data_IF_268855752295
#
_entry.id   IF_268855752295
#
_cell.length_a   1.000
_cell.length_b   1.000
_cell.length_c   1.000
_cell.angle_alpha   90.00
_cell.angle_beta   90.00
_cell.angle_gamma   90.00
#
_symmetry.space_group_name_H-M   'P 1'
#
loop_
_entity.id
_entity.type
_entity.pdbx_description
1 polymer ?
#
# COMPACT_ATOMS: atom_id res chain seq x y z
N UNK A 1 12.60 -14.05 8.21
CA UNK A 1 11.42 -13.16 7.70
C UNK A 1 12.32 -12.44 6.76
N UNK A 2 12.57 -12.34 5.52
CA UNK A 2 12.99 -11.21 4.70
C UNK A 2 12.09 -10.79 3.76
N UNK A 3 12.29 -9.44 3.56
CA UNK A 3 11.79 -8.92 2.35
C UNK A 3 12.28 -8.84 1.18
N UNK A 4 12.06 -9.60 -0.18
CA UNK A 4 13.15 -9.43 -0.96
C UNK A 4 12.28 -9.30 -2.88
N UNK A 5 12.74 -9.07 -3.39
CA UNK A 5 12.15 -8.75 -4.75
C UNK A 5 12.13 -10.29 -5.33
N UNK A 6 10.79 -9.94 -5.67
CA UNK A 6 9.57 -11.31 -6.47
C UNK A 6 10.68 -12.23 -7.21
N UNK A 7 10.35 -13.18 -7.97
CA UNK A 7 11.12 -13.88 -8.44
C UNK A 7 9.93 -15.56 -9.59
N UNK A 8 10.68 -15.25 -10.47
CA UNK A 8 9.43 -16.20 -10.98
C UNK A 8 9.29 -17.65 -10.29
N UNK A 9 10.07 -17.98 -9.93
CA UNK A 9 10.04 -19.16 -8.84
C UNK A 9 8.78 -19.22 -7.47
N UNK A 10 8.22 -18.28 -7.70
CA UNK A 10 7.63 -17.46 -6.54
C UNK A 10 6.21 -17.62 -6.72
N UNK A 11 6.10 -17.82 -8.30
CA UNK A 11 4.77 -17.80 -8.45
C UNK A 11 3.83 -18.81 -8.40
N UNK A 12 3.77 -20.05 -7.95
CA UNK A 12 2.97 -20.86 -7.27
C UNK A 12 2.27 -20.59 -6.06
N UNK A 13 3.70 -20.19 -5.38
CA UNK A 13 3.42 -19.30 -4.07
C UNK A 13 2.20 -18.12 -3.37
N UNK A 14 2.87 -16.97 -4.79
CA UNK A 14 1.67 -16.16 -4.83
C UNK A 14 0.62 -16.70 -5.27
N UNK A 15 0.59 -17.45 -6.37
CA UNK A 15 -0.58 -17.94 -6.36
C UNK A 15 -1.64 -18.31 -5.39
N UNK A 16 -1.18 -19.18 -4.32
CA UNK A 16 -1.77 -19.71 -3.05
C UNK A 16 -2.32 -18.25 -2.21
N UNK A 17 -1.16 -17.30 -1.93
CA UNK A 17 -1.36 -16.11 -1.18
C UNK A 17 -2.40 -14.92 -1.83
N UNK A 18 -3.00 -15.20 -3.26
CA UNK A 18 -4.11 -14.44 -4.09
C UNK A 18 -5.70 -15.24 -3.50
N UNK A 19 -5.10 -16.50 -3.55
CA UNK A 19 -6.76 -17.23 -3.23
C UNK A 19 -6.88 -17.14 -1.70
N UNK A 20 -5.85 -16.83 -0.76
CA UNK A 20 -6.55 -16.66 0.70
C UNK A 20 -7.05 -14.94 0.85
N UNK A 21 -6.62 -14.20 -0.12
CA UNK A 21 -6.94 -12.67 0.05
C UNK A 21 -8.36 -12.56 -0.49
N UNK A 22 -8.95 -13.54 -0.93
CA UNK A 22 -10.48 -13.22 -1.34
C UNK A 22 -10.74 -12.17 -2.29
N UNK A 23 -12.13 -11.94 -2.65
CA UNK A 23 -12.46 -10.99 -3.50
C UNK A 23 -12.13 -9.33 -2.45
N UNK A 24 -12.21 -8.86 -3.62
CA UNK A 24 -11.79 -6.76 -2.94
C UNK A 24 -10.25 -7.12 -2.93
N UNK A 25 -9.13 -7.83 -3.54
CA UNK A 25 -7.77 -7.58 -3.59
C UNK A 25 -7.14 -7.48 -5.10
N UNK A 26 -7.89 -6.40 -5.41
CA UNK A 26 -7.73 -5.86 -7.06
C UNK A 26 -6.44 -5.95 -7.55
N UNK A 27 -5.35 -5.22 -6.76
CA UNK A 27 -4.39 -5.12 -7.02
C UNK A 27 -3.32 -6.35 -7.41
N UNK A 28 -3.94 -7.47 -7.01
CA UNK A 28 -2.99 -8.82 -7.24
C UNK A 28 -3.84 -10.00 -7.87
N UNK A 29 -4.35 -10.01 -9.17
CA UNK A 29 -5.16 -11.01 -9.64
C UNK A 29 -4.87 -12.28 -9.55
N UNK A 30 -6.15 -13.26 -9.35
CA UNK A 30 -6.42 -14.70 -9.50
C UNK A 30 -6.39 -15.22 -10.51
N UNK A 31 -5.10 -14.76 -11.54
CA UNK A 31 -4.90 -15.32 -13.07
C UNK A 31 -3.64 -15.47 -13.13
N UNK A 32 -3.48 -16.40 -13.67
CA UNK A 32 -1.70 -17.07 -13.86
C UNK A 32 -1.22 -16.62 -14.66
N UNK A 33 -0.99 -16.17 -15.78
CA UNK A 33 -0.60 -15.22 -17.51
C UNK A 33 -0.27 -13.87 -16.76
N UNK A 34 -1.44 -13.44 -15.97
CA UNK A 34 -0.79 -11.65 -15.46
C UNK A 34 -0.20 -11.50 -14.71
N UNK A 35 -0.35 -12.84 -13.76
CA UNK A 35 1.02 -12.77 -12.84
C UNK A 35 2.10 -13.23 -12.99
N UNK A 36 2.29 -13.97 -13.84
CA UNK A 36 3.57 -14.40 -14.38
C UNK A 36 4.18 -12.78 -15.04
N UNK A 37 3.07 -12.72 -16.10
CA UNK A 37 3.90 -11.25 -16.52
C UNK A 37 3.59 -10.55 -15.60
N UNK A 38 3.20 -9.82 -14.58
CA UNK A 38 3.69 -8.64 -13.28
C UNK A 38 4.97 -9.05 -12.72
N UNK A 39 5.55 -10.65 -12.92
CA UNK A 39 6.27 -10.83 -11.98
C UNK A 39 7.47 -10.89 -12.69
N UNK A 40 7.53 -10.94 -14.02
CA UNK A 40 8.60 -10.78 -14.89
C UNK A 40 8.30 -9.23 -14.98
N UNK A 41 7.99 -8.61 -14.95
CA UNK A 41 7.86 -6.79 -15.41
C UNK A 41 8.55 -6.22 -13.95
N UNK A 42 8.03 -6.45 -13.02
CA UNK A 42 8.39 -6.45 -11.51
C UNK A 42 10.01 -6.83 -11.80
N UNK A 43 10.84 -7.58 -12.42
CA UNK A 43 12.10 -8.29 -12.34
C UNK A 43 12.71 -7.00 -13.32
N UNK A 44 11.90 -6.68 -14.37
CA UNK A 44 12.82 -5.23 -15.03
C UNK A 44 12.75 -4.02 -14.57
N UNK A 45 11.99 -4.00 -13.56
CA UNK A 45 11.61 -2.63 -12.83
C UNK A 45 12.69 -2.76 -11.86
N UNK A 46 13.54 -3.91 -11.41
CA UNK A 46 14.20 -3.50 -9.60
C UNK A 46 15.73 -3.74 -11.23
N UNK A 47 15.50 -3.98 -11.80
CA UNK A 47 16.61 -3.89 -12.99
C UNK A 47 16.79 -2.47 -13.98
N UNK A 48 16.09 -1.54 -13.28
CA UNK A 48 16.08 -0.58 -13.58
C UNK A 48 15.77 -0.16 -15.77
N UNK A 49 15.10 -1.28 -16.13
CA UNK A 49 14.56 -1.49 -17.86
C UNK A 49 13.50 -1.18 -18.30
N UNK A 50 12.33 -0.37 -17.20
CA UNK A 50 11.60 0.45 -17.19
C UNK A 50 11.33 1.91 -16.85
N UNK A 51 10.59 3.06 -17.14
CA UNK A 51 10.09 4.13 -16.66
C UNK A 51 9.41 3.80 -15.93
N UNK A 52 9.86 4.90 -14.76
CA UNK A 52 9.05 5.37 -14.05
C UNK A 52 7.25 5.01 -13.56
N UNK A 53 6.93 5.96 -14.63
CA UNK A 53 5.61 5.26 -15.52
C UNK A 53 4.79 3.71 -15.36
N UNK A 54 5.65 2.72 -15.53
CA UNK A 54 5.14 1.45 -15.91
C UNK A 54 6.04 0.67 -14.81
N UNK A 55 7.11 1.26 -13.90
CA UNK A 55 7.57 0.24 -12.52
C UNK A 55 6.75 0.41 -11.64
N UNK A 56 6.81 -1.25 -11.63
CA UNK A 56 6.04 -2.15 -10.37
C UNK A 56 7.00 -3.07 -9.36
N UNK A 57 7.29 -2.49 -8.55
CA UNK A 57 8.52 -2.89 -7.09
C UNK A 57 7.66 -4.26 -6.34
N UNK A 58 7.52 -5.43 -7.30
CA UNK A 58 6.46 -6.39 -6.19
C UNK A 58 7.82 -7.31 -5.67
N UNK A 59 7.49 -6.71 -4.04
CA UNK A 59 8.36 -7.93 -3.04
C UNK A 59 7.65 -9.46 -2.35
N UNK A 60 7.87 -9.98 -2.36
CA UNK A 60 7.69 -11.29 -1.27
C UNK A 60 8.29 -10.80 0.21
N UNK A 61 7.54 -11.67 0.88
CA UNK A 61 8.23 -11.72 2.76
C UNK A 61 8.27 -13.71 3.06
N UNK A 62 9.77 -13.63 2.63
CA UNK A 62 10.23 -14.88 2.76
C UNK A 62 10.28 -15.65 4.10
N UNK A 63 10.41 -17.09 4.73
CA UNK A 63 10.96 -16.97 5.97
C UNK A 63 11.93 -17.89 5.89
N UNK A 64 12.57 -18.53 6.43
CA UNK A 64 13.64 -19.22 6.91
C UNK A 64 14.09 -20.63 6.26
N UNK A 65 13.11 -21.41 6.06
CA UNK A 65 12.71 -22.13 5.16
C UNK A 65 12.60 -22.07 3.56
N UNK A 66 12.47 -20.35 3.40
CA UNK A 66 12.37 -20.06 1.77
C UNK A 66 10.94 -20.39 1.24
N UNK A 67 9.92 -19.89 2.02
CA UNK A 67 8.47 -20.35 2.26
C UNK A 67 7.83 -18.52 1.98
N UNK A 68 7.52 -18.23 0.34
CA UNK A 68 6.70 -17.02 0.50
C UNK A 68 5.58 -17.15 1.52
N UNK A 69 5.28 -16.48 2.40
CA UNK A 69 4.44 -15.99 3.09
C UNK A 69 3.47 -14.55 3.39
N UNK A 70 4.00 -13.61 2.24
CA UNK A 70 3.85 -12.78 2.42
C UNK A 70 4.15 -11.89 0.64
N UNK A 71 2.97 -11.01 0.24
CA UNK A 71 2.91 -10.33 -0.61
C UNK A 71 2.82 -8.09 -0.71
N UNK A 72 4.03 -7.72 -1.46
CA UNK A 72 3.46 -6.18 -1.73
C UNK A 72 4.02 -5.61 -2.43
N UNK A 73 3.66 -4.25 -3.03
CA UNK A 73 4.23 -3.47 -4.21
C UNK A 73 4.37 -2.29 -3.78
N UNK A 74 5.14 -1.43 -4.87
CA UNK A 74 4.48 -0.37 -5.03
C UNK A 74 4.55 0.19 -6.19
N UNK A 75 4.00 0.70 -6.82
CA UNK A 75 3.73 1.68 -8.40
C UNK A 75 5.07 2.87 -8.43
N UNK A 76 5.35 2.80 -9.47
CA UNK A 76 6.40 3.95 -10.01
C UNK A 76 5.35 5.60 -9.57
N UNK A 77 4.59 5.41 -10.69
CA UNK A 77 3.75 6.30 -11.37
C UNK A 77 2.08 5.93 -11.14
N UNK A 78 1.36 6.42 -10.58
CA UNK A 78 0.24 5.89 -10.98
C UNK A 78 -0.62 7.11 -12.48
N UNK A 79 -1.14 6.53 -12.91
CA UNK A 79 -2.08 7.60 -13.68
C UNK A 79 -1.39 8.21 -15.12
N UNK A 80 -0.28 7.54 -15.71
CA UNK A 80 0.56 8.23 -16.35
C UNK A 80 0.30 7.27 -18.10
N UNK A 81 0.07 5.89 -18.01
CA UNK A 81 -0.37 4.79 -18.98
C UNK A 81 -2.16 5.25 -19.06
N UNK A 82 -2.67 5.19 -18.07
CA UNK A 82 -3.95 4.94 -17.95
C UNK A 82 -4.47 5.87 -17.32
N UNK A 83 -5.38 6.68 -17.20
CA UNK A 83 -6.48 7.60 -16.24
C UNK A 83 -6.28 6.72 -14.90
N UNK A 84 -5.77 7.63 -13.46
CA UNK A 84 -6.28 6.90 -11.97
C UNK A 84 -6.86 8.12 -11.68
N UNK A 85 -8.12 7.38 -11.52
CA UNK A 85 -9.83 8.30 -11.13
C UNK A 85 -9.91 7.76 -9.59
N UNK A 86 -10.85 8.96 -9.06
CA UNK A 86 -10.71 8.87 -7.89
C UNK A 86 -11.95 10.32 -7.29
N UNK A 87 -12.33 9.97 -6.43
CA UNK A 87 -13.61 11.27 -5.96
C UNK A 87 -12.89 12.17 -5.24
N UNK A 88 -12.40 13.85 -5.21
CA UNK A 88 -12.47 14.18 -4.26
C UNK A 88 -14.10 14.81 -3.63
N UNK A 89 -13.57 14.50 -2.40
CA UNK A 89 -14.89 14.65 -1.27
C UNK A 89 -14.85 16.37 -0.90
N UNK A 90 -15.52 17.51 -1.51
CA UNK A 90 -15.79 18.52 -0.94
C UNK A 90 -16.99 19.25 -0.35
N UNK A 91 -16.87 19.93 -0.14
CA UNK A 91 -18.36 20.83 0.29
C UNK A 91 -18.97 21.50 -0.38
N UNK A 92 -20.10 21.67 -0.86
CA UNK A 92 -20.96 22.63 -1.55
C UNK A 92 -21.98 23.42 -0.24
N UNK A 93 -21.62 25.30 -0.10
CA UNK A 93 -22.47 25.52 0.51
C UNK A 93 -23.67 26.50 -0.19
N UNK A 94 -25.19 26.05 0.44
CA UNK A 94 -26.30 26.51 -0.03
C UNK A 94 -26.50 27.56 0.39
N UNK A 95 -27.50 28.45 0.31
CA UNK A 95 -28.05 29.52 1.04
C UNK A 95 -28.58 30.41 0.43
N UNK A 96 -30.16 30.19 1.08
CA UNK A 96 -31.29 30.92 0.65
C UNK A 96 -32.04 31.58 2.02
N UNK A 97 -31.49 32.86 2.73
CA UNK A 97 -32.22 33.25 3.80
C UNK A 97 -33.21 33.84 4.07
N UNK A 98 -33.61 34.38 2.43
CA UNK A 98 -35.30 34.65 2.62
C UNK A 98 -36.35 33.24 3.56
N UNK A 99 -35.72 31.97 2.91
CA UNK A 99 -36.31 30.47 3.72
C UNK A 99 -35.84 30.23 4.79
N UNK A 100 -34.60 30.99 5.34
CA UNK A 100 -34.00 30.74 6.54
C UNK A 100 -32.98 29.22 6.16
N UNK A 101 -33.03 29.14 5.38
CA UNK A 101 -31.99 27.62 4.97
C UNK A 101 -30.59 27.70 4.56
N UNK A 102 -29.82 26.86 5.56
CA UNK A 102 -27.95 27.84 4.82
C UNK A 102 -27.79 25.68 5.25
N UNK A 103 -26.93 25.14 4.22
CA UNK A 103 -26.92 23.93 4.19
C UNK A 103 -25.24 23.89 3.99
N UNK A 104 -24.86 22.71 4.38
CA UNK A 104 -23.21 22.61 3.92
C UNK A 104 -23.65 20.83 3.61
N UNK A 105 -23.10 20.40 2.01
CA UNK A 105 -23.83 19.41 1.51
C UNK A 105 -22.11 18.60 0.90
N UNK A 106 -21.75 17.00 1.33
CA UNK A 106 -20.74 16.37 1.22
C UNK A 106 -20.82 16.27 -0.63
N UNK A 107 -19.85 16.91 -1.39
CA UNK A 107 -20.39 16.92 -2.84
C UNK A 107 -18.83 15.87 -3.55
N UNK A 108 -19.17 14.94 -4.11
CA UNK A 108 -18.44 13.83 -4.81
C UNK A 108 -18.22 14.49 -6.23
N UNK A 109 -16.52 14.72 -6.64
CA UNK A 109 -15.68 15.75 -7.69
C UNK A 109 -14.83 14.18 -8.33
N UNK A 110 -15.59 13.75 -8.89
CA UNK A 110 -14.71 12.99 -9.89
C UNK A 110 -13.67 13.63 -10.63
N UNK A 111 -12.02 13.39 -10.36
CA UNK A 111 -11.08 13.65 -10.20
C UNK A 111 -10.02 12.84 -10.63
N UNK A 112 -8.37 13.33 -11.41
CA UNK A 112 -7.64 12.31 -11.55
C UNK A 112 -5.98 13.31 -11.19
N UNK A 113 -6.12 14.08 -10.09
CA UNK A 113 -5.58 14.93 -9.45
C UNK A 113 -3.88 14.00 -9.03
N UNK A 114 -4.37 12.57 -8.64
CA UNK A 114 -3.14 11.87 -8.22
C UNK A 114 -2.30 11.18 -8.59
N UNK A 115 -2.47 12.00 -10.51
CA UNK A 115 -1.80 11.25 -11.23
C UNK A 115 -0.08 12.28 -11.25
N UNK A 116 0.66 11.00 -11.52
CA UNK A 116 2.52 10.90 -11.34
C UNK A 116 2.65 10.33 -9.87
N UNK A 117 1.72 10.50 -8.60
CA UNK A 117 2.51 10.22 -7.72
C UNK A 117 2.58 8.17 -7.55
N UNK A 118 3.08 7.98 -6.16
CA UNK A 118 3.77 6.40 -6.23
C UNK A 118 2.61 6.03 -5.33
N UNK A 119 2.36 4.92 -5.31
CA UNK A 119 1.23 4.16 -4.51
C UNK A 119 1.82 2.87 -4.18
N UNK A 120 1.55 2.61 -2.60
CA UNK A 120 1.28 1.11 -1.86
C UNK A 120 0.80 0.66 -1.87
N UNK A 121 0.52 -0.55 -3.08
CA UNK A 121 -0.27 -1.67 -3.23
C UNK A 121 0.13 -2.93 -2.58
N UNK A 122 -0.67 -3.97 -3.15
CA UNK A 122 -1.33 -5.45 -3.01
C UNK A 122 0.14 -6.41 -2.04
N UNK A 123 -0.16 -4.86 -0.36
CA UNK A 123 -0.30 -5.85 1.01
C UNK A 123 -0.84 -6.92 1.55
N UNK A 124 -0.42 -8.08 1.24
CA UNK A 124 -1.20 -9.17 1.76
C UNK A 124 0.12 -9.74 2.41
N UNK A 125 -0.58 -10.32 4.01
CA UNK A 125 0.28 -11.66 4.66
C UNK A 125 -0.77 -12.56 5.01
N UNK A 126 -0.23 -14.18 4.95
CA UNK A 126 -1.24 -15.11 5.32
C UNK A 126 -1.42 -14.79 6.78
N UNK A 127 -2.62 -15.50 7.19
CA UNK A 127 -2.98 -15.16 8.67
C UNK A 127 -2.23 -15.87 9.50
N UNK A 128 -1.83 -16.56 9.12
CA UNK A 128 -0.62 -17.58 10.30
C UNK A 128 0.32 -16.49 10.71
N UNK A 129 0.88 -15.60 10.07
CA UNK A 129 2.11 -14.98 9.70
C UNK A 129 2.25 -13.73 10.60
N UNK A 130 0.67 -13.41 10.74
CA UNK A 130 0.04 -11.70 11.13
C UNK A 130 0.97 -11.82 12.68
N UNK A 131 1.94 -11.70 13.35
CA UNK A 131 2.16 -11.70 14.59
C UNK A 131 3.59 -10.95 14.27
N UNK A 132 3.99 -10.82 15.59
CA UNK A 132 5.27 -9.71 15.68
C UNK A 132 5.56 -8.72 14.85
N UNK A 133 6.72 -8.58 14.56
CA UNK A 133 6.69 -7.59 13.43
C UNK A 133 6.48 -7.63 11.99
N UNK A 134 5.84 -8.93 11.38
CA UNK A 134 6.27 -9.02 10.03
C UNK A 134 5.09 -8.42 9.27
N UNK A 135 3.91 -8.21 9.89
CA UNK A 135 3.04 -6.84 8.85
C UNK A 135 3.81 -5.21 8.80
N UNK A 136 4.97 -5.25 10.25
CA UNK A 136 5.34 -3.47 9.77
C UNK A 136 6.94 -3.93 9.14
N UNK A 137 7.15 -5.20 8.71
CA UNK A 137 8.26 -5.52 7.93
C UNK A 137 7.90 -5.59 6.76
N UNK A 138 6.71 -5.78 6.46
CA UNK A 138 6.38 -5.92 5.31
C UNK A 138 5.76 -5.02 4.33
N UNK A 139 4.92 -3.98 5.72
CA UNK A 139 4.67 -2.66 4.95
C UNK A 139 5.65 -1.35 5.32
N UNK A 140 6.47 -1.65 6.34
CA UNK A 140 7.51 -0.50 6.32
C UNK A 140 8.90 -0.57 5.60
N UNK A 141 9.21 -1.97 5.06
CA UNK A 141 9.94 -1.96 4.04
C UNK A 141 10.09 -1.52 3.04
N UNK A 142 8.64 -1.58 2.01
CA UNK A 142 8.48 -0.62 0.88
C UNK A 142 8.70 0.79 1.10
N UNK A 143 8.78 1.14 2.57
CA UNK A 143 8.83 2.83 2.96
C UNK A 143 10.85 2.79 2.85
N UNK A 144 11.27 2.30 3.48
CA UNK A 144 13.09 2.14 3.35
C UNK A 144 13.58 1.88 1.93
N UNK A 145 12.86 1.13 1.59
CA UNK A 145 13.22 1.22 -0.14
C UNK A 145 13.30 1.97 -0.53
N UNK A 146 11.88 2.93 -0.54
CA UNK A 146 11.86 4.38 -1.35
C UNK A 146 12.77 5.67 -0.49
N UNK A 147 12.90 4.69 0.88
CA UNK A 147 14.59 5.93 1.36
C UNK A 147 15.53 6.16 0.36
N UNK A 148 15.97 4.77 -0.20
CA UNK A 148 16.80 4.66 -0.64
C UNK A 148 16.77 4.91 -2.09
N UNK A 149 15.89 4.73 -2.70
CA UNK A 149 15.68 5.11 -4.05
C UNK A 149 14.80 6.30 -4.37
N UNK A 150 14.48 7.44 -3.52
CA UNK A 150 13.79 8.54 -3.95
C UNK A 150 13.66 8.78 -5.22
N UNK A 151 14.53 8.98 -6.05
CA UNK A 151 14.09 9.39 -7.39
C UNK A 151 12.90 8.49 -8.37
N UNK A 152 12.73 7.00 -8.21
CA UNK A 152 12.01 6.23 -8.89
C UNK A 152 10.59 6.49 -8.16
N UNK A 153 10.27 7.44 -7.45
CA UNK A 153 8.85 7.34 -6.71
C UNK A 153 8.50 9.16 -7.67
N UNK A 154 7.01 9.24 -6.83
CA UNK A 154 6.99 10.72 -6.84
C UNK A 154 7.00 11.26 -5.66
N UNK A 155 6.64 12.71 -5.30
CA UNK A 155 7.07 13.67 -4.36
C UNK A 155 5.97 13.28 -3.27
N UNK A 156 4.77 12.36 -3.83
CA UNK A 156 3.94 11.87 -2.79
C UNK A 156 3.79 9.89 -2.78
N UNK A 157 3.62 9.78 -1.73
CA UNK A 157 3.29 8.30 -1.46
C UNK A 157 2.07 8.18 -1.00
N UNK A 158 0.89 7.40 -1.71
CA UNK A 158 -0.49 7.24 -1.41
C UNK A 158 -0.60 5.79 -1.44
N UNK A 159 -2.05 5.77 -0.79
CA UNK A 159 -2.32 4.38 -0.69
C UNK A 159 -3.96 4.25 -0.34
N UNK A 160 -4.57 3.72 -1.56
CA UNK A 160 -5.69 3.24 -1.82
C UNK A 160 -6.50 2.31 -1.11
N UNK A 161 -7.15 2.73 0.15
CA UNK A 161 -7.57 1.40 1.01
C UNK A 161 -9.23 0.94 0.49
N UNK A 162 -9.29 -0.60 0.71
CA UNK A 162 -10.24 -0.90 -0.17
C UNK A 162 -11.46 -0.27 1.21
N UNK A 163 -12.53 0.08 0.55
CA UNK A 163 -14.01 0.31 1.36
C UNK A 163 -14.91 -0.65 2.29
N UNK A 164 -15.30 -0.09 2.21
CA UNK A 164 -16.79 -0.62 3.12
C UNK A 164 -17.51 -1.85 2.33
N UNK A 165 -17.18 -2.94 2.26
CA UNK A 165 -18.52 -4.36 1.62
C UNK A 165 -18.44 -5.30 2.51
N UNK A 166 -19.93 -5.48 2.31
CA UNK A 166 -20.39 -6.86 3.08
C UNK A 166 -19.20 -8.04 2.65
N UNK A 167 -19.99 -9.31 3.79
CA UNK A 167 -19.41 -10.42 3.56
C UNK A 167 -19.94 -11.36 1.90
N UNK A 168 -20.60 -10.80 1.75
CA UNK A 168 -21.04 -10.90 -0.04
C UNK A 168 -20.87 -10.82 -0.78
N UNK A 169 -20.20 -8.94 -0.56
CA UNK A 169 -19.50 -8.59 -1.64
C UNK A 169 -20.02 -7.34 -1.96
N UNK A 170 -21.13 -7.05 -1.24
CA UNK A 170 -21.50 -6.02 -1.71
C UNK A 170 -21.09 -4.29 -1.52
N UNK A 171 -20.81 -3.58 -2.30
CA UNK A 171 -20.67 -2.06 -1.55
C UNK A 171 -21.69 -1.37 -1.45
N UNK A 172 -22.08 -1.00 -0.53
CA UNK A 172 -23.58 0.26 -0.07
C UNK A 172 -23.62 1.80 -0.77
N UNK A 173 -21.85 2.19 -1.35
CA UNK A 173 -21.33 3.42 -2.26
C UNK A 173 -22.12 2.72 -3.93
N UNK A 174 -21.32 1.90 -3.97
CA UNK A 174 -21.38 0.99 -5.11
C UNK A 174 -22.72 0.51 -5.70
N UNK A 175 -23.24 -0.10 -5.17
CA UNK A 175 -25.15 0.06 -5.25
C UNK A 175 -26.18 1.42 -5.55
N UNK A 176 -25.54 2.30 -4.48
CA UNK A 176 -26.06 3.54 -4.65
C UNK A 176 -25.80 4.80 -5.81
N UNK A 177 -24.75 4.07 -6.39
CA UNK A 177 -24.03 4.93 -7.57
C UNK A 177 -23.56 4.20 -8.48
N UNK A 178 -22.40 3.72 -8.32
CA UNK A 178 -22.19 3.28 -9.80
C UNK A 178 -22.67 2.18 -10.64
N UNK A 179 -23.33 1.44 -9.69
CA UNK A 179 -24.37 0.32 -10.10
C UNK A 179 -25.43 1.02 -11.36
N UNK A 180 -25.65 2.05 -10.74
CA UNK A 180 -26.71 2.73 -12.31
C UNK A 180 -26.05 2.95 -13.42
N UNK A 181 -25.07 3.14 -13.26
CA UNK A 181 -23.96 3.83 -14.64
C UNK A 181 -23.60 2.32 -15.25
N UNK A 182 -22.77 1.63 -14.75
CA UNK A 182 -22.23 0.54 -15.03
C UNK A 182 -23.25 -1.24 -15.46
N UNK A 183 -24.62 -1.06 -15.22
CA UNK A 183 -25.09 -2.08 -15.06
C UNK A 183 -24.55 -3.78 -14.38
N UNK A 184 -23.62 -3.62 -13.73
CA UNK A 184 -23.20 -4.74 -13.38
C UNK A 184 -23.18 -4.49 -11.80
N UNK A 185 -22.68 -6.10 -10.71
CA UNK A 185 -22.52 -5.94 -9.87
C UNK A 185 -20.81 -5.32 -9.87
N UNK A 186 -20.78 -4.64 -7.93
CA UNK A 186 -19.76 -4.40 -7.48
C UNK A 186 -18.55 -5.72 -7.94
N UNK A 187 -18.22 -6.89 -7.83
CA UNK A 187 -16.84 -7.82 -7.86
C UNK A 187 -17.12 -7.86 -9.17
N UNK A 188 -17.92 -7.49 -10.22
CA UNK A 188 -17.46 -7.50 -11.65
C UNK A 188 -17.05 -6.39 -12.11
N UNK A 189 -17.42 -5.42 -11.41
CA UNK A 189 -16.80 -4.02 -11.66
C UNK A 189 -15.19 -3.73 -11.25
N UNK A 190 -15.19 -4.03 -10.16
CA UNK A 190 -14.22 -3.94 -9.05
C UNK A 190 -12.91 -5.24 -10.12
N UNK A 191 -13.38 -5.74 -10.11
CA UNK A 191 -12.18 -7.41 -11.13
C UNK A 191 -12.29 -6.64 -12.60
N UNK A 192 -12.85 -6.05 -13.17
CA UNK A 192 -12.56 -5.42 -14.52
C UNK A 192 -12.13 -4.18 -14.54
N UNK A 193 -11.93 -2.94 -13.34
CA UNK A 193 -11.03 -2.50 -12.88
C UNK A 193 -9.34 -2.65 -13.02
N UNK A 194 -9.56 -4.05 -12.07
CA UNK A 194 -8.11 -4.81 -11.66
C UNK A 194 -7.80 -5.55 -12.75
N UNK A 195 -8.29 -5.48 -13.70
CA UNK A 195 -7.81 -6.05 -15.33
C UNK A 195 -6.85 -5.17 -16.17
N UNK A 196 -7.14 -3.81 -15.80
CA UNK A 196 -6.10 -2.28 -16.50
C UNK A 196 -6.74 -2.18 -17.72
N UNK A 197 -8.98 -2.62 -17.55
CA UNK A 197 -9.53 -1.80 -18.56
C UNK A 197 -10.08 -0.75 -17.89
N UNK A 198 -9.31 0.52 -17.86
CA UNK A 198 -10.13 1.94 -17.22
C UNK A 198 -10.65 2.83 -17.99
N UNK A 199 -10.45 2.72 -19.12
CA UNK A 199 -11.31 3.57 -20.48
C UNK A 199 -13.00 3.40 -19.98
N UNK A 200 -13.51 2.61 -19.78
CA UNK A 200 -15.25 2.11 -19.32
C UNK A 200 -15.48 3.49 -18.30
N UNK A 201 -14.40 3.54 -17.57
CA UNK A 201 -15.03 4.60 -16.48
C UNK A 201 -15.10 6.11 -17.15
N UNK A 202 -13.89 6.57 -17.86
CA UNK A 202 -14.26 7.85 -18.57
C UNK A 202 -15.72 7.82 -19.33
N UNK A 203 -16.04 7.07 -19.78
CA UNK A 203 -17.34 6.65 -20.57
C UNK A 203 -18.66 6.67 -20.00
N UNK A 204 -18.73 5.99 -18.83
CA UNK A 204 -19.75 5.62 -17.96
C UNK A 204 -19.90 6.73 -16.83
N UNK A 205 -18.67 7.26 -16.12
CA UNK A 205 -19.08 7.89 -14.75
C UNK A 205 -19.62 9.04 -15.30
N UNK A 206 -20.78 9.92 -14.09
CA UNK A 206 -20.78 11.31 -14.50
C UNK A 206 -20.16 12.31 -14.04
N UNK A 207 -19.55 13.03 -15.20
CA UNK A 207 -18.73 14.27 -15.09
C UNK A 207 -18.76 15.62 -14.35
N UNK A 208 -20.60 15.43 -13.73
CA UNK A 208 -20.84 16.47 -12.83
C UNK A 208 -20.80 16.34 -11.66
N UNK A 209 -20.33 17.08 -10.40
CA UNK A 209 -20.64 16.82 -9.17
C UNK A 209 -21.82 16.15 -8.47
N UNK A 210 -21.72 15.22 -7.63
CA UNK A 210 -22.68 14.76 -7.31
C UNK A 210 -22.77 14.94 -5.64
N UNK A 211 -23.89 14.89 -4.92
CA UNK A 211 -23.89 15.71 -4.01
C UNK A 211 -24.30 14.59 -3.30
N UNK A 212 -23.42 14.45 -1.92
CA UNK A 212 -23.82 12.83 -1.16
C UNK A 212 -24.68 12.70 -0.36
N UNK A 213 -26.01 13.43 -0.53
CA UNK A 213 -26.90 13.46 0.06
C UNK A 213 -28.20 12.86 -0.56
N UNK A 214 -27.70 12.71 -2.21
CA UNK A 214 -28.68 12.10 -2.42
C UNK A 214 -28.21 10.47 -3.16
N UNK A 215 -27.49 9.56 -2.35
CA UNK A 215 -27.40 8.63 -2.13
C UNK A 215 -27.81 7.88 -1.04
N UNK A 216 -28.01 6.63 -0.70
CA UNK A 216 -28.58 6.10 0.47
C UNK A 216 -27.76 6.36 1.75
N UNK A 217 -28.40 6.64 3.13
CA UNK A 217 -27.72 7.33 4.41
C UNK A 217 -26.53 5.37 4.32
N UNK A 218 -26.81 4.17 4.06
CA UNK A 218 -25.59 3.65 3.99
C UNK A 218 -24.48 3.63 3.27
N UNK A 219 -24.49 4.57 1.78
CA UNK A 219 -23.76 5.25 1.12
C UNK A 219 -23.15 5.68 1.65
N UNK A 220 -23.49 7.36 2.49
CA UNK A 220 -23.36 7.99 2.61
C UNK A 220 -22.03 7.81 4.47
N UNK A 221 -22.93 6.68 4.84
CA UNK A 221 -21.81 6.17 6.22
C UNK A 221 -20.60 5.74 5.65
N UNK A 222 -20.47 4.89 4.32
CA UNK A 222 -19.58 4.32 3.73
C UNK A 222 -18.19 5.39 3.04
N UNK A 223 -18.81 6.47 2.90
CA UNK A 223 -17.56 7.08 2.37
C UNK A 223 -16.73 7.30 3.50
N UNK A 224 -15.50 7.57 2.47
CA UNK A 224 -13.85 7.22 3.25
C UNK A 224 -13.50 6.05 4.74
N UNK A 225 -14.54 5.14 4.48
CA UNK A 225 -14.42 4.03 5.89
C UNK A 225 -13.99 3.22 5.37
N UNK A 226 -12.43 2.95 5.23
CA UNK A 226 -11.70 1.35 5.12
C UNK A 226 -12.40 0.29 5.87
N UNK A 227 -12.05 -0.70 5.04
CA UNK A 227 -12.51 -2.21 5.14
C UNK A 227 -12.37 -2.88 6.59
N UNK A 228 -12.72 -3.41 7.63
CA UNK A 228 -12.08 -3.43 8.99
C UNK A 228 -10.88 -4.51 8.77
N UNK A 229 -10.85 -5.32 7.73
CA UNK A 229 -9.52 -5.97 7.41
C UNK A 229 -8.70 -5.49 6.87
N UNK A 230 -8.74 -4.00 6.60
CA UNK A 230 -7.37 -3.32 6.34
C UNK A 230 -7.05 -2.04 7.36
N UNK A 231 -8.21 -1.81 8.60
CA UNK A 231 -7.19 -1.08 10.11
C UNK A 231 -6.22 -1.71 10.43
N UNK A 232 -5.25 -2.35 10.63
CA UNK A 232 -4.17 -2.80 10.74
C UNK A 232 -2.99 -2.09 9.83
N UNK A 233 -3.46 -2.36 8.40
CA UNK A 233 -2.55 -1.68 7.42
C UNK A 233 -2.67 -0.02 7.54
N UNK A 234 -3.80 0.34 8.05
CA UNK A 234 -4.33 1.80 7.64
C UNK A 234 -3.41 2.40 9.19
N UNK A 235 -3.42 1.94 10.50
CA UNK A 235 -2.72 2.32 11.64
C UNK A 235 -1.25 2.18 11.32
N UNK A 236 -0.47 0.89 10.68
CA UNK A 236 0.95 1.40 10.04
C UNK A 236 1.33 2.50 9.66
N UNK A 237 0.29 3.01 8.35
CA UNK A 237 0.48 4.02 7.80
C UNK A 237 0.46 5.27 8.15
N UNK A 238 -0.53 5.69 9.28
CA UNK A 238 -0.54 6.66 9.41
C UNK A 238 0.17 7.04 11.05
N UNK A 239 0.65 6.15 11.64
CA UNK A 239 1.94 6.29 12.41
C UNK A 239 3.37 6.49 11.56
N UNK A 240 3.34 6.58 10.17
CA UNK A 240 4.20 6.61 9.06
C UNK A 240 4.39 8.29 9.14
N UNK A 241 2.89 9.09 8.85
CA UNK A 241 2.37 10.37 8.71
C UNK A 241 1.53 10.17 7.67
N UNK A 242 1.00 8.93 7.22
CA UNK A 242 -0.32 9.54 5.80
C UNK A 242 -1.53 9.54 6.49
N UNK A 243 -2.65 10.40 5.64
CA UNK A 243 -3.66 10.96 6.52
C UNK A 243 -4.51 11.13 4.98
N UNK A 244 -5.63 11.12 5.43
CA UNK A 244 -6.86 10.69 4.69
C UNK A 244 -7.08 12.06 3.98
N UNK A 245 -6.94 12.89 2.96
CA UNK A 245 -6.67 14.15 2.74
C UNK A 245 -8.27 14.68 1.42
N UNK A 246 -9.04 13.25 1.91
CA UNK A 246 -10.98 14.07 0.99
C UNK A 246 -10.76 13.08 0.00
N UNK A 247 -9.78 12.29 -0.59
CA UNK A 247 -9.88 11.20 -2.10
C UNK A 247 -10.45 9.79 -1.64
N UNK A 248 -11.43 9.75 -2.35
CA UNK A 248 -12.02 8.25 -2.34
C UNK A 248 -11.60 7.51 -3.25
N UNK A 249 -11.96 5.89 -3.09
CA UNK A 249 -11.96 5.25 -4.50
C UNK A 249 -13.44 5.57 -5.00
N UNK A 250 -14.02 5.49 -6.29
CA UNK A 250 -15.09 5.31 -6.98
C UNK A 250 -15.63 4.37 -6.92
N UNK A 251 -15.63 3.02 -6.57
CA UNK A 251 -16.02 1.88 -6.66
C UNK A 251 -16.78 1.84 -5.74
N UNK A 252 -15.63 2.00 -4.47
CA UNK A 252 -15.85 1.34 -2.92
C UNK A 252 -16.29 2.36 -1.65
N UNK A 253 -16.04 3.58 -2.50
CA UNK A 253 -15.67 4.68 -1.51
C UNK A 253 -14.60 5.04 -0.19
N UNK A 254 -13.87 3.94 -0.23
CA UNK A 254 -12.65 3.54 0.11
C UNK A 254 -11.48 4.95 0.50
N UNK A 255 -10.65 4.72 1.71
CA UNK A 255 -10.26 6.35 1.43
C UNK A 255 -9.39 6.01 0.72
N UNK A 256 -8.55 7.08 0.05
CA UNK A 256 -7.17 7.06 -0.46
C UNK A 256 -6.55 8.18 0.80
N UNK A 257 -5.68 7.86 1.45
CA UNK A 257 -4.47 8.19 2.01
C UNK A 257 -2.66 8.47 1.82
N UNK A 258 -2.49 9.72 2.08
CA UNK A 258 -1.36 10.41 1.33
C UNK A 258 -0.58 10.73 2.00
N UNK A 259 0.69 10.81 1.95
CA UNK A 259 1.97 11.53 2.55
C UNK A 259 3.20 12.35 1.72
N UNK A 260 3.65 13.48 2.03
CA UNK A 260 4.91 13.59 1.05
C UNK A 260 5.82 12.79 1.36
N UNK A 261 6.90 12.36 0.67
CA UNK A 261 7.60 10.80 0.53
C UNK A 261 8.74 11.45 1.81
N UNK A 262 9.23 12.52 1.89
CA UNK A 262 10.17 13.68 2.62
C UNK A 262 9.67 13.28 3.99
N UNK A 263 8.15 13.26 4.24
CA UNK A 263 7.83 13.44 5.77
C UNK A 263 7.48 12.53 6.06
N UNK A 264 7.43 11.21 5.87
CA UNK A 264 7.11 10.08 5.97
C UNK A 264 8.33 9.29 6.63
N UNK A 265 8.09 8.77 8.07
CA UNK A 265 8.80 8.29 9.42
C UNK A 265 9.83 7.86 8.67
N UNK A 266 10.10 6.38 8.45
CA UNK A 266 11.10 5.37 7.62
C UNK A 266 11.62 6.61 6.42
N UNK A 267 10.96 7.23 6.16
CA UNK A 267 12.41 8.17 5.13
C UNK A 267 12.80 8.81 5.69
N UNK A 268 12.49 9.86 6.61
CA UNK A 268 13.00 10.92 7.27
C UNK A 268 13.59 10.19 8.20
N UNK A 269 13.39 9.40 8.97
CA UNK A 269 14.44 9.04 10.00
C UNK A 269 15.48 7.87 10.21
N UNK A 270 15.29 7.16 8.74
CA UNK A 270 16.34 6.05 8.31
C UNK A 270 17.61 7.19 7.82
N UNK A 271 18.84 5.96 8.35
CA UNK A 271 20.22 6.45 8.21
C UNK A 271 21.09 5.26 7.65
N UNK A 272 21.96 5.69 7.08
CA UNK A 272 23.39 4.79 6.68
C UNK A 272 24.48 4.87 7.60
N UNK A 273 24.32 3.99 7.57
CA UNK A 273 25.18 3.41 9.04
C UNK A 273 26.37 2.13 8.61
N UNK A 274 26.89 2.14 9.06
CA UNK A 274 28.08 0.73 8.31
C UNK A 274 27.86 -0.92 9.37
N UNK A 275 27.62 -1.50 8.84
CA UNK A 275 27.16 -2.72 9.43
C UNK A 275 28.49 -3.76 10.28
N UNK A 276 28.22 -3.76 11.58
CA UNK A 276 28.96 -4.58 12.57
C UNK A 276 28.53 -5.81 13.25
N UNK A 277 29.61 -6.77 13.64
CA UNK A 277 29.01 -8.34 14.12
C UNK A 277 28.81 -7.80 15.77
N UNK A 278 28.08 -8.50 16.40
CA UNK A 278 28.09 -8.78 17.63
C UNK A 278 26.98 -9.65 18.30
N UNK A 279 26.50 -9.46 19.09
CA UNK A 279 25.68 -9.88 20.42
C UNK A 279 24.59 -9.04 20.39
N UNK A 280 23.43 -8.43 19.77
CA UNK A 280 22.41 -7.75 20.38
C UNK A 280 21.80 -8.56 21.60
N UNK A 281 21.52 -7.48 22.81
CA UNK A 281 21.02 -7.91 23.86
C UNK A 281 19.45 -8.16 23.30
N UNK A 282 18.96 -8.92 24.39
CA UNK A 282 16.88 -9.49 24.14
C UNK A 282 16.62 -7.72 24.40
N UNK A 283 17.25 -7.04 25.24
CA UNK A 283 16.78 -5.54 25.03
C UNK A 283 16.67 -4.42 23.75
N UNK A 284 17.82 -4.88 23.40
CA UNK A 284 17.89 -4.22 22.04
C UNK A 284 17.10 -3.90 21.49
N UNK A 285 16.98 -2.48 20.51
CA UNK A 285 15.26 -1.90 20.03
C UNK A 285 15.40 -2.67 18.58
N UNK A 286 14.28 -3.15 18.12
CA UNK A 286 14.04 -3.76 16.74
C UNK A 286 14.53 -2.26 15.78
N UNK A 287 14.87 -3.12 14.98
CA UNK A 287 16.00 -2.40 13.33
C UNK A 287 14.96 -2.86 12.35
N UNK A 288 14.36 -1.45 11.54
CA UNK A 288 14.29 -2.14 10.01
C UNK A 288 15.85 -1.95 9.36
N UNK A 289 16.35 -3.00 8.66
CA UNK A 289 17.54 -2.91 7.68
C UNK A 289 17.59 -3.25 6.68
N UNK A 290 18.09 -2.35 5.54
CA UNK A 290 17.94 -2.32 3.58
C UNK A 290 19.15 -2.23 3.93
N UNK A 291 19.80 -3.81 2.44
CA UNK A 291 21.26 -3.59 2.54
C UNK A 291 21.15 -2.71 1.03
N UNK A 292 20.81 -1.94 0.78
CA UNK A 292 21.13 -0.85 -0.32
C UNK A 292 21.38 -0.98 -1.54
N UNK A 293 20.84 -2.43 -1.56
CA UNK A 293 21.16 -2.74 -3.19
C UNK A 293 19.61 -2.54 -3.82
N UNK A 294 19.18 -2.80 -5.10
CA UNK A 294 17.95 -2.76 -5.73
C UNK A 294 17.59 -4.21 -6.27
N UNK A 295 17.94 -4.54 -7.26
CA UNK A 295 18.42 -5.89 -8.00
C UNK A 295 18.01 -6.89 -6.96
N UNK A 296 19.29 -6.80 -5.92
CA UNK A 296 19.38 -8.06 -4.70
C UNK A 296 18.83 -6.79 -3.58
N UNK A 297 17.61 -6.26 -2.88
CA UNK A 297 16.94 -5.59 -2.38
C UNK A 297 17.03 -6.55 -1.27
N UNK A 298 17.25 -6.41 -0.20
CA UNK A 298 16.87 -7.55 0.93
C UNK A 298 16.43 -6.74 2.32
N UNK A 299 15.58 -6.54 3.22
CA UNK A 299 15.11 -5.80 4.25
C UNK A 299 14.48 -6.89 5.30
N UNK A 300 14.78 -6.66 6.25
CA UNK A 300 14.77 -7.28 7.76
C UNK A 300 14.65 -6.51 9.00
N UNK A 301 13.69 -7.29 10.36
CA UNK A 301 13.91 -6.69 11.02
C UNK A 301 14.37 -7.58 12.39
N UNK A 302 15.20 -6.92 12.59
CA UNK A 302 16.57 -7.10 13.90
C UNK A 302 16.56 -6.91 15.21
N UNK A 303 16.81 -7.54 16.19
CA UNK A 303 17.36 -6.74 17.12
C UNK A 303 18.73 -6.30 17.11
N UNK A 304 18.96 -4.83 17.27
CA UNK A 304 20.56 -4.21 16.28
C UNK A 304 20.75 -2.74 18.16
N UNK A 305 21.77 -2.65 17.77
CA UNK A 305 22.30 -1.57 18.67
C UNK A 305 23.17 -0.36 18.15
N UNK A 306 23.04 0.51 17.69
CA UNK A 306 23.53 1.53 17.13
C UNK A 306 24.60 2.35 18.30
N UNK A 307 26.14 2.04 17.59
CA UNK A 307 27.34 2.31 18.37
C UNK A 307 28.17 3.83 17.09
N UNK A 308 27.93 4.94 17.63
CA UNK A 308 28.16 5.61 16.97
C UNK A 308 27.57 5.92 15.20
N UNK A 309 28.39 5.51 13.90
CA UNK A 309 27.90 5.14 12.55
C UNK A 309 27.77 3.85 12.28
N UNK A 310 27.86 2.99 13.13
CA UNK A 310 27.70 1.76 13.29
C UNK A 310 26.80 1.35 13.72
N UNK A 311 25.64 0.18 13.01
CA UNK A 311 24.92 -0.57 13.49
C UNK A 311 25.32 -2.12 13.84
N UNK A 312 25.29 -2.45 14.87
CA UNK A 312 25.58 -3.50 15.48
C UNK A 312 24.48 -4.99 15.63
N UNK A 313 24.63 -5.78 14.60
CA UNK A 313 23.82 -7.29 14.24
C UNK A 313 23.99 -8.23 14.52
N UNK A 314 23.77 -9.50 14.84
CA UNK A 314 24.18 -10.59 14.81
C UNK A 314 24.32 -11.68 13.38
N UNK A 315 25.54 -12.43 13.33
CA UNK A 315 25.74 -13.23 12.32
C UNK A 315 24.79 -13.37 11.36
N UNK A 316 23.48 -13.89 11.66
CA UNK A 316 22.44 -14.55 11.36
C UNK A 316 21.63 -13.07 10.43
N UNK A 317 21.17 -11.90 11.28
CA UNK A 317 20.81 -10.96 10.12
C UNK A 317 22.10 -10.70 8.81
N UNK A 318 23.25 -10.48 9.31
CA UNK A 318 24.05 -10.22 8.73
C UNK A 318 23.72 -11.22 7.49
N UNK A 319 24.17 -12.43 7.44
CA UNK A 319 23.84 -13.49 6.84
C UNK A 319 22.94 -13.43 5.48
N UNK A 320 21.55 -13.34 6.13
CA UNK A 320 20.45 -13.12 6.04
C UNK A 320 20.27 -11.76 4.81
N UNK A 321 20.82 -10.65 5.36
CA UNK A 321 21.05 -9.66 4.32
C UNK A 321 21.96 -9.71 3.51
N UNK A 322 22.68 -10.42 3.37
CA UNK A 322 23.81 -10.77 2.57
C UNK A 322 24.99 -9.72 2.44
N UNK A 323 25.34 -9.54 3.72
CA UNK A 323 26.31 -8.35 3.64
C UNK A 323 27.46 -8.92 4.57
N UNK A 324 28.96 -8.29 4.33
CA UNK A 324 29.52 -8.57 5.27
C UNK A 324 30.26 -6.74 6.50
N UNK A 325 30.52 -7.65 7.65
CA UNK A 325 30.99 -6.38 8.33
C UNK A 325 31.42 -5.58 7.60
N UNK A 326 31.45 -4.06 7.55
CA UNK A 326 31.83 -2.89 7.18
C UNK A 326 31.19 -2.50 5.86
N UNK A 327 30.11 -3.42 5.40
CA UNK A 327 29.26 -3.11 4.92
C UNK A 327 27.91 -1.87 4.66
N UNK A 328 27.35 -1.19 3.88
CA UNK A 328 26.57 0.29 4.72
C UNK A 328 25.37 -0.32 4.53
N UNK A 329 24.77 -0.12 5.59
CA UNK A 329 22.73 -0.81 5.48
C UNK A 329 22.19 0.57 5.15
N UNK A 330 21.21 1.04 5.29
CA UNK A 330 19.70 2.06 5.32
C UNK A 330 19.06 1.45 6.72
N UNK A 331 19.29 2.13 7.79
CA UNK A 331 18.25 1.43 9.01
C UNK A 331 17.75 2.36 9.43
N UNK A 332 16.47 2.20 10.14
CA UNK A 332 15.91 2.76 10.77
C UNK A 332 14.76 1.98 11.88
N UNK A 333 15.35 2.59 13.46
CA UNK A 333 14.70 2.14 14.48
C UNK A 333 13.38 1.86 14.45
N UNK A 334 12.50 0.98 14.64
CA UNK A 334 11.11 0.71 14.34
C UNK A 334 10.75 0.77 15.97
N UNK A 335 10.05 1.90 16.34
CA UNK A 335 9.27 2.52 18.10
C UNK A 335 8.46 1.20 18.21
N UNK A 336 9.04 1.67 19.36
CA UNK A 336 8.38 -0.07 20.42
C UNK A 336 6.96 0.79 20.58
N UNK A 337 5.86 -0.24 20.26
CA UNK A 337 4.41 -0.16 20.40
C UNK A 337 4.29 -0.72 22.30
N UNK A 338 4.28 0.58 22.71
CA UNK A 338 3.69 0.04 24.37
C UNK A 338 2.29 -0.36 23.94
N UNK A 339 2.00 -1.36 24.78
CA UNK A 339 0.67 -2.78 24.55
C UNK A 339 -0.48 -1.76 24.33
N UNK A 340 -0.93 -1.25 23.03
CA UNK A 340 -2.33 -0.32 22.98
C UNK A 340 -2.97 -0.98 21.33
N UNK A 341 -3.22 -2.26 21.58
CA UNK A 341 -4.16 -2.96 20.79
C UNK A 341 -4.60 -4.02 21.22
N UNK A 342 -5.30 -4.73 22.32
CA UNK A 342 -5.46 -6.09 22.38
C UNK A 342 -6.63 -6.53 21.08
N UNK A 343 -6.21 -7.41 20.60
CA UNK A 343 -7.10 -8.08 19.40
C UNK A 343 -8.41 -8.16 19.71
N UNK A 344 -9.58 -7.80 19.32
CA UNK A 344 -10.47 -8.26 18.63
C UNK A 344 -10.29 -8.88 17.15
#
# INVERSE_FOLDING_TARGET
MIVRPVKVSDLPALMALVQQAGPGFTTLPANEERLTHRVRWAQRAFAEQVERADADYLFVLEDDDMRVVGVSAMAGAVGMREPWYNYRVGVTVSSAPDLGIQRQIPTLFLNNELTGQSELCSLFLSHDQRHGSNGRLLSLGRLLFAAEFPHLFGEKMIAELRGSADEQGCSPFWDSLGRHFFQMDFSHADYLSGLGNKAFIAELMPRQPLYACMLTEAAQAAIGQAHPNTEPALKILQAEGFAHKGYIDIFDAGPVIEAPLHNIRTVRDSAELTLSLGSPDEQAPLWLIHNRRLENCRITVAHARRVGSSLMIDRLTAKRLQLQPGNSVRAVMLPNQQQQAVAA
#
